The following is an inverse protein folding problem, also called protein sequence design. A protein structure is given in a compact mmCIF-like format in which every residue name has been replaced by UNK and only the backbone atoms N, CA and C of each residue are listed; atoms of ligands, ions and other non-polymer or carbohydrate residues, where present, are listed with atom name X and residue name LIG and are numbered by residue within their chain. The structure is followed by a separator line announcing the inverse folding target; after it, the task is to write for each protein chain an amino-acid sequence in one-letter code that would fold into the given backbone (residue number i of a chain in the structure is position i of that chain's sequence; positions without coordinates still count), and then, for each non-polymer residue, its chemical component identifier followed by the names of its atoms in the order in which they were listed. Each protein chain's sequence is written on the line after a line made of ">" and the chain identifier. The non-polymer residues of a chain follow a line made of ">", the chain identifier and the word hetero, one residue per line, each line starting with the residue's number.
data_IF_911598056960
#
_entry.id   IF_911598056960
#
_cell.length_a   1.000
_cell.length_b   1.000
_cell.length_c   1.000
_cell.angle_alpha   90.00
_cell.angle_beta   90.00
_cell.angle_gamma   90.00
#
_symmetry.space_group_name_H-M   'P 1'
#
loop_
_entity.id
_entity.type
_entity.pdbx_description
1 polymer ?
#
# COMPACT_ATOMS: atom_id res chain seq x y z
N UNK A 1 38.88 4.60 30.01
CA UNK A 1 39.65 5.26 31.42
C UNK A 1 39.40 4.34 32.66
N UNK A 2 39.61 5.03 33.57
CA UNK A 2 39.70 4.07 35.08
C UNK A 2 38.55 5.18 35.45
N UNK A 3 37.72 4.70 35.86
CA UNK A 3 36.40 5.58 37.02
C UNK A 3 37.11 6.74 37.63
N UNK A 4 36.50 7.98 37.63
CA UNK A 4 36.93 9.23 38.07
C UNK A 4 37.94 9.87 37.59
N UNK A 5 38.86 9.14 36.48
CA UNK A 5 39.71 9.91 35.73
C UNK A 5 39.22 11.21 35.36
N UNK A 6 39.87 12.58 35.49
CA UNK A 6 39.65 13.73 34.63
C UNK A 6 39.73 13.93 33.20
N UNK A 7 40.32 13.36 32.87
CA UNK A 7 40.16 12.88 31.42
C UNK A 7 39.31 12.61 30.70
N UNK A 8 38.32 12.03 31.60
CA UNK A 8 36.64 11.66 31.05
C UNK A 8 36.03 12.89 30.64
N UNK A 9 36.17 13.92 30.78
CA UNK A 9 35.81 14.96 31.08
C UNK A 9 35.87 15.99 29.39
N UNK A 10 37.31 15.76 29.10
CA UNK A 10 38.07 16.46 27.84
C UNK A 10 37.38 15.70 26.93
N UNK A 11 36.77 16.19 25.76
CA UNK A 11 36.10 16.11 24.38
C UNK A 11 36.93 15.16 23.55
N UNK A 12 38.35 15.11 23.19
CA UNK A 12 39.18 14.56 22.81
C UNK A 12 40.56 14.19 23.16
N UNK A 13 40.29 13.24 23.04
CA UNK A 13 42.23 12.75 23.68
C UNK A 13 42.86 11.86 22.73
N UNK A 14 44.45 12.16 22.74
CA UNK A 14 45.04 11.24 22.11
C UNK A 14 45.69 10.15 23.10
N UNK A 15 45.42 9.12 22.38
CA UNK A 15 45.72 8.30 22.96
C UNK A 15 47.20 7.48 22.72
N UNK A 16 48.00 7.09 24.18
CA UNK A 16 49.39 6.84 23.62
C UNK A 16 49.16 4.96 23.99
N UNK A 17 48.21 4.84 24.80
CA UNK A 17 48.46 3.03 25.50
C UNK A 17 47.20 2.72 25.61
N UNK A 18 46.89 1.78 25.44
CA UNK A 18 45.83 0.51 25.85
C UNK A 18 45.75 -0.48 26.27
N UNK A 19 45.02 -0.78 26.63
CA UNK A 19 44.91 -2.64 26.36
C UNK A 19 44.37 -2.91 25.31
N UNK A 20 45.41 -3.92 24.79
CA UNK A 20 44.78 -4.44 23.09
C UNK A 20 43.63 -5.25 22.86
N UNK A 21 42.43 -5.19 23.71
CA UNK A 21 40.99 -5.27 23.72
C UNK A 21 40.15 -5.06 22.23
N UNK A 22 39.67 -5.89 21.88
CA UNK A 22 38.93 -5.63 20.80
C UNK A 22 38.17 -4.44 20.68
N UNK A 23 37.79 -4.24 21.53
CA UNK A 23 36.77 -3.64 22.09
C UNK A 23 36.07 -3.09 23.23
N UNK A 24 35.99 -1.73 23.41
CA UNK A 24 35.99 -1.38 25.13
C UNK A 24 37.67 -1.47 25.90
N UNK A 25 38.51 -0.92 25.21
CA UNK A 25 39.64 -1.08 25.56
C UNK A 25 40.23 0.20 26.44
N UNK A 26 40.74 -0.42 27.69
CA UNK A 26 41.30 0.69 28.46
C UNK A 26 42.26 1.44 28.69
N UNK A 27 42.13 2.54 28.37
CA UNK A 27 43.29 3.32 27.95
C UNK A 27 44.18 3.36 29.38
N UNK A 28 45.32 3.60 28.98
CA UNK A 28 46.33 3.97 30.33
C UNK A 28 47.35 4.76 30.25
N UNK A 29 47.59 5.68 28.50
CA UNK A 29 48.30 6.75 28.74
C UNK A 29 47.90 7.39 28.01
N UNK A 30 46.93 8.63 28.27
CA UNK A 30 46.12 9.62 26.93
C UNK A 30 46.72 11.65 27.64
N UNK A 31 46.38 12.27 26.53
CA UNK A 31 46.80 13.32 27.07
C UNK A 31 45.04 14.22 25.92
N UNK A 32 44.81 15.19 26.70
CA UNK A 32 44.25 15.99 26.19
C UNK A 32 44.17 16.77 24.66
N UNK A 33 43.51 16.75 23.48
CA UNK A 33 43.62 16.82 22.74
C UNK A 33 42.47 18.19 22.64
N UNK A 34 42.84 19.58 22.39
CA UNK A 34 41.59 20.57 21.76
C UNK A 34 41.55 20.61 20.51
N UNK A 35 40.29 21.16 19.65
CA UNK A 35 39.99 20.70 18.43
C UNK A 35 41.03 21.44 17.62
N UNK A 36 41.33 22.52 17.77
CA UNK A 36 42.39 23.68 17.22
C UNK A 36 43.44 22.34 16.98
N UNK A 37 43.92 22.27 17.58
CA UNK A 37 45.11 21.53 18.02
C UNK A 37 45.69 19.91 16.50
N UNK A 38 44.16 19.54 16.32
CA UNK A 38 43.94 18.20 16.01
C UNK A 38 43.86 18.83 14.26
N UNK A 39 42.72 19.73 14.25
CA UNK A 39 42.69 20.30 12.81
C UNK A 39 43.84 21.03 12.15
N UNK A 40 44.94 21.55 13.13
CA UNK A 40 46.01 22.21 12.24
C UNK A 40 47.40 21.19 12.28
N UNK A 41 47.11 19.71 13.16
CA UNK A 41 47.92 18.83 13.08
C UNK A 41 47.89 17.99 11.71
N UNK A 42 46.07 17.47 11.78
CA UNK A 42 45.88 16.72 10.84
C UNK A 42 44.89 17.00 9.49
N UNK A 43 45.28 19.04 9.17
CA UNK A 43 44.57 19.08 8.34
C UNK A 43 44.13 18.31 7.36
N UNK A 44 45.63 18.27 6.08
CA UNK A 44 45.58 16.91 5.18
C UNK A 44 44.74 15.54 5.64
N UNK A 45 44.12 15.36 6.67
CA UNK A 45 43.89 14.01 6.92
C UNK A 45 41.92 13.97 7.43
N UNK A 46 41.54 15.65 7.02
CA UNK A 46 40.29 15.75 7.69
C UNK A 46 39.17 15.50 6.43
N UNK A 47 38.13 15.34 6.85
CA UNK A 47 37.34 14.82 6.09
C UNK A 47 36.09 15.76 5.83
N UNK A 48 34.64 16.24 4.92
CA UNK A 48 34.02 16.75 5.20
C UNK A 48 33.25 15.87 4.64
N UNK A 49 31.82 14.95 5.49
CA UNK A 49 31.34 13.43 5.13
C UNK A 49 29.64 14.09 4.73
N UNK A 50 29.21 14.00 4.07
CA UNK A 50 27.39 14.48 4.27
C UNK A 50 26.60 13.31 4.86
N UNK A 51 26.23 13.09 5.96
CA UNK A 51 25.52 11.84 6.26
C UNK A 51 24.00 12.49 6.13
N UNK A 52 23.38 11.79 5.05
CA UNK A 52 21.58 11.13 5.41
C UNK A 52 21.56 10.21 5.26
N UNK A 53 20.72 10.13 6.46
CA UNK A 53 19.87 8.76 6.95
C UNK A 53 18.45 8.85 7.47
N UNK A 54 18.17 7.68 7.88
CA UNK A 54 16.69 7.38 8.61
C UNK A 54 17.14 7.44 9.77
N UNK A 55 16.41 8.28 10.87
CA UNK A 55 16.29 8.38 12.46
C UNK A 55 15.02 7.61 12.79
N UNK A 56 14.87 6.51 13.07
CA UNK A 56 14.10 5.44 13.82
C UNK A 56 13.15 6.55 14.74
N UNK A 57 13.79 7.36 15.54
CA UNK A 57 13.37 7.97 17.08
C UNK A 57 12.17 8.82 16.76
N UNK A 58 12.82 10.03 15.61
CA UNK A 58 12.15 11.09 14.97
C UNK A 58 11.00 10.59 13.65
N UNK A 59 10.99 9.56 13.67
CA UNK A 59 10.36 9.38 12.16
C UNK A 59 10.77 9.91 10.97
N UNK A 60 12.21 10.55 10.86
CA UNK A 60 12.50 11.42 9.75
C UNK A 60 14.17 11.14 9.47
N UNK A 61 14.02 11.43 7.71
CA UNK A 61 15.41 12.03 7.31
C UNK A 61 16.18 13.02 7.58
N UNK A 62 17.32 12.58 8.29
CA UNK A 62 18.42 13.70 9.41
C UNK A 62 19.52 13.72 8.20
N UNK A 63 20.14 14.84 7.98
CA UNK A 63 20.98 15.45 7.04
C UNK A 63 21.77 16.20 7.81
N UNK A 64 22.97 15.73 7.83
CA UNK A 64 24.03 16.15 8.28
C UNK A 64 25.08 16.84 8.15
N UNK A 65 26.19 17.66 8.24
CA UNK A 65 27.63 17.61 7.47
C UNK A 65 28.31 17.56 8.57
N UNK A 66 29.57 16.52 9.04
CA UNK A 66 30.29 15.68 10.00
C UNK A 66 31.87 16.67 9.18
N UNK A 67 32.57 17.23 9.70
CA UNK A 67 34.19 17.39 9.63
C UNK A 67 34.43 16.23 10.65
N UNK A 68 35.29 15.38 10.14
CA UNK A 68 35.76 14.17 10.83
C UNK A 68 37.57 14.20 10.53
N UNK A 69 37.98 13.21 11.71
CA UNK A 69 39.21 12.53 11.60
C UNK A 69 38.88 11.17 11.50
N UNK A 70 39.12 10.29 10.35
CA UNK A 70 38.66 8.67 9.99
C UNK A 70 37.13 8.94 11.12
N UNK A 71 37.26 7.87 12.07
CA UNK A 71 36.35 7.75 12.97
C UNK A 71 35.88 8.90 13.43
N UNK A 72 36.22 9.59 13.96
CA UNK A 72 36.07 10.71 14.66
C UNK A 72 35.51 12.07 14.75
N UNK A 73 33.77 11.69 14.93
CA UNK A 73 33.60 13.48 14.28
C UNK A 73 33.83 14.49 15.38
N UNK A 74 34.07 15.51 14.93
CA UNK A 74 35.13 16.74 15.40
C UNK A 74 34.02 18.18 15.55
N UNK A 75 32.72 17.65 14.10
CA UNK A 75 32.07 18.58 14.43
C UNK A 75 31.12 18.01 13.63
N UNK A 76 30.36 18.59 13.63
CA UNK A 76 28.31 17.90 13.42
C UNK A 76 27.02 19.07 13.69
N UNK A 77 26.80 19.65 11.89
CA UNK A 77 26.05 20.45 11.60
C UNK A 77 24.60 20.08 10.81
N UNK A 78 23.37 20.25 11.19
CA UNK A 78 22.59 20.43 10.05
C UNK A 78 23.41 21.07 8.75
N UNK A 79 22.73 20.12 7.93
CA UNK A 79 22.72 20.49 6.49
C UNK A 79 21.93 21.27 5.83
N UNK A 80 21.98 22.56 5.16
CA UNK A 80 21.07 23.18 5.13
C UNK A 80 19.91 22.80 3.88
N UNK A 81 20.64 22.45 2.86
CA UNK A 81 19.98 21.81 1.60
C UNK A 81 20.30 21.02 0.86
N UNK A 82 19.95 19.60 1.56
CA UNK A 82 20.41 18.21 1.20
C UNK A 82 19.97 17.93 -0.02
N UNK A 83 20.86 17.25 -1.02
CA UNK A 83 20.09 16.62 -2.06
C UNK A 83 19.05 16.19 -1.72
N UNK A 84 17.80 16.19 -2.72
CA UNK A 84 16.43 15.87 -2.71
C UNK A 84 16.30 14.26 -2.95
N UNK A 85 17.47 13.62 -3.61
CA UNK A 85 17.52 12.06 -4.24
C UNK A 85 18.31 11.43 -2.91
N UNK A 86 18.80 12.10 -2.29
CA UNK A 86 19.24 11.27 -0.96
C UNK A 86 18.48 11.63 0.35
N UNK A 87 17.41 12.26 0.38
CA UNK A 87 16.22 12.50 1.07
C UNK A 87 15.51 11.44 0.89
N UNK A 88 15.25 11.60 -0.19
CA UNK A 88 14.45 10.40 -1.12
C UNK A 88 14.69 8.35 -0.48
N UNK A 89 16.10 8.58 -1.17
CA UNK A 89 16.48 7.35 -0.39
C UNK A 89 15.90 7.26 0.96
N UNK A 90 17.01 8.18 1.89
CA UNK A 90 16.14 7.83 3.53
C UNK A 90 14.99 7.87 4.15
N UNK A 91 13.83 8.72 3.66
CA UNK A 91 13.09 8.15 3.27
C UNK A 91 12.31 6.84 3.23
N UNK A 92 12.83 6.53 1.84
CA UNK A 92 12.85 4.76 1.68
C UNK A 92 13.09 3.55 2.04
N UNK A 93 14.35 4.21 3.10
CA UNK A 93 14.92 2.86 3.83
C UNK A 93 14.39 3.75 5.13
N UNK A 94 13.60 4.33 5.55
CA UNK A 94 12.51 4.76 6.97
C UNK A 94 10.93 3.78 6.41
N UNK A 95 10.37 3.86 5.11
CA UNK A 95 9.40 3.31 4.86
C UNK A 95 9.54 1.59 4.65
N UNK A 96 10.89 0.86 4.10
CA UNK A 96 11.25 -0.25 4.44
C UNK A 96 11.26 -0.70 5.73
N UNK A 97 11.55 -0.10 6.65
CA UNK A 97 11.67 -0.75 8.24
C UNK A 97 11.10 -0.39 8.95
N UNK A 98 9.91 0.29 8.24
CA UNK A 98 8.31 0.52 9.13
C UNK A 98 7.34 -0.51 8.30
N UNK A 99 7.32 -0.18 7.05
CA UNK A 99 6.00 -0.90 6.32
C UNK A 99 5.56 -0.38 5.41
N UNK A 100 4.83 -1.35 4.42
CA UNK A 100 4.15 -0.13 3.63
C UNK A 100 2.56 0.89 4.30
N UNK A 101 2.18 0.08 5.59
CA UNK A 101 1.36 0.74 6.10
C UNK A 101 1.16 2.31 6.51
N UNK A 102 2.27 2.53 6.44
CA UNK A 102 3.07 4.54 6.77
C UNK A 102 2.28 5.22 5.77
N UNK A 103 2.30 5.02 4.62
CA UNK A 103 1.53 5.56 3.29
C UNK A 103 0.14 5.59 3.31
N UNK A 104 -0.27 6.63 3.18
CA UNK A 104 -1.63 6.96 3.12
C UNK A 104 -2.69 6.15 1.88
N UNK A 105 -2.73 4.77 2.13
CA UNK A 105 -4.00 3.67 2.04
C UNK A 105 -5.27 4.43 2.25
N UNK A 106 -5.87 5.16 0.68
CA UNK A 106 -7.40 5.35 1.11
C UNK A 106 -7.90 4.41 0.37
N UNK A 107 -9.36 4.46 0.23
CA UNK A 107 -10.40 3.16 -0.45
C UNK A 107 -9.73 2.86 -1.54
N UNK A 108 -9.40 4.53 -2.40
CA UNK A 108 -9.23 4.28 -3.83
C UNK A 108 -8.28 3.43 -3.97
N UNK A 109 -6.99 4.21 -3.66
CA UNK A 109 -5.66 3.17 -3.15
C UNK A 109 -5.79 1.71 -3.20
N UNK A 110 -6.18 1.37 -2.40
CA UNK A 110 -6.51 -0.05 -2.06
C UNK A 110 -7.81 -1.01 -2.72
N UNK A 111 -8.67 0.07 -3.37
CA UNK A 111 -9.70 -0.98 -4.57
C UNK A 111 -8.49 -0.99 -5.67
N UNK A 112 -7.78 0.01 -6.00
CA UNK A 112 -6.49 0.16 -7.53
C UNK A 112 -5.80 -1.00 -7.51
N UNK A 113 -5.54 -0.91 -6.37
CA UNK A 113 -4.33 -2.25 -6.27
C UNK A 113 -4.91 -3.67 -6.51
N UNK A 114 -6.55 -3.70 -5.45
CA UNK A 114 -6.75 -5.12 -5.26
C UNK A 114 -7.15 -5.46 -6.84
N UNK A 115 -7.86 -4.47 -7.61
CA UNK A 115 -7.96 -4.32 -9.38
C UNK A 115 -6.97 -5.09 -10.27
N UNK A 116 -6.19 -4.22 -10.11
CA UNK A 116 -4.06 -4.76 -10.19
C UNK A 116 -4.01 -6.18 -9.97
N UNK A 117 -4.13 -6.53 -9.05
CA UNK A 117 -3.69 -8.18 -8.10
C UNK A 117 -4.62 -8.63 -9.08
N UNK A 118 -5.66 -8.68 -9.30
CA UNK A 118 -6.66 -9.31 -9.80
C UNK A 118 -6.69 -9.98 -11.18
N UNK A 119 -5.99 -9.01 -12.24
CA UNK A 119 -5.76 -8.89 -13.41
C UNK A 119 -4.51 -9.57 -12.95
N UNK A 120 -3.67 -9.55 -12.57
CA UNK A 120 -2.36 -10.53 -12.59
C UNK A 120 -2.60 -12.01 -11.76
N UNK A 121 -3.53 -11.68 -11.13
CA UNK A 121 -3.52 -13.11 -10.68
C UNK A 121 -4.37 -13.89 -12.03
N UNK A 122 -5.12 -13.59 -13.07
CA UNK A 122 -5.90 -14.05 -13.79
C UNK A 122 -4.75 -14.06 -14.85
N UNK A 123 -4.02 -13.23 -15.21
CA UNK A 123 -3.70 -13.06 -16.55
C UNK A 123 -1.48 -13.68 -16.62
N UNK A 124 -1.42 -12.94 -15.70
CA UNK A 124 0.31 -12.88 -15.14
C UNK A 124 0.59 -11.71 -15.93
N UNK A 125 1.34 -11.39 -16.88
CA UNK A 125 1.92 -10.34 -17.57
C UNK A 125 1.46 -9.54 -18.79
N UNK A 126 1.35 -8.79 -18.89
CA UNK A 126 1.91 -7.47 -18.52
C UNK A 126 1.57 -6.80 -16.71
N UNK A 127 0.96 -7.69 -16.61
CA UNK A 127 0.15 -6.67 -14.96
C UNK A 127 1.15 -6.54 -13.84
N UNK A 128 1.49 -5.55 -13.26
CA UNK A 128 2.75 -5.76 -11.87
C UNK A 128 2.38 -6.35 -11.12
N UNK A 129 2.84 -6.62 -9.85
CA UNK A 129 3.08 -7.64 -8.70
C UNK A 129 3.04 -6.01 -8.11
N UNK A 130 1.61 -5.94 -6.97
CA UNK A 130 1.47 -5.08 -6.33
C UNK A 130 1.29 -5.75 -5.07
N UNK A 131 1.56 -7.07 -4.67
CA UNK A 131 1.99 -7.34 -3.22
C UNK A 131 2.79 -6.49 -2.35
N UNK A 132 2.93 -6.49 -0.77
CA UNK A 132 3.67 -5.90 -0.22
C UNK A 132 5.07 -6.32 -0.26
N UNK A 133 5.54 -7.01 -0.94
CA UNK A 133 6.88 -7.96 -0.90
C UNK A 133 7.02 -6.96 -2.08
N UNK A 134 6.30 -7.61 -3.28
CA UNK A 134 7.09 -6.53 -4.83
C UNK A 134 7.11 -4.90 -4.07
N UNK A 135 5.96 -4.35 -3.44
CA UNK A 135 5.73 -2.86 -3.16
C UNK A 135 6.95 -2.17 -2.82
N UNK A 136 7.38 -2.78 -1.36
CA UNK A 136 8.55 -2.71 -0.47
C UNK A 136 10.30 -3.24 -1.76
N UNK A 137 9.67 -3.90 -2.09
CA UNK A 137 11.09 -4.07 -2.90
C UNK A 137 11.33 -3.21 -4.31
N UNK A 138 10.15 -2.47 -4.94
CA UNK A 138 10.27 -1.56 -6.15
C UNK A 138 10.00 -0.40 -5.78
N UNK A 139 10.29 0.17 -3.95
CA UNK A 139 10.18 1.40 -4.05
C UNK A 139 10.70 3.11 -4.30
N UNK A 140 12.30 2.62 -4.97
CA UNK A 140 13.25 3.08 -5.54
C UNK A 140 12.55 3.74 -7.01
N UNK A 141 11.66 2.32 -7.71
CA UNK A 141 11.11 2.83 -8.87
C UNK A 141 9.32 3.73 -9.27
N UNK A 142 8.71 2.49 -8.25
CA UNK A 142 7.58 3.43 -8.25
C UNK A 142 6.97 4.33 -7.14
N UNK A 143 7.55 4.65 -5.83
CA UNK A 143 7.07 5.66 -5.00
C UNK A 143 8.46 6.95 -4.92
N UNK A 144 9.57 6.77 -5.31
CA UNK A 144 10.85 7.60 -5.37
C UNK A 144 10.31 9.17 -6.00
N UNK A 145 10.08 9.23 -7.68
CA UNK A 145 9.80 9.92 -8.12
C UNK A 145 8.88 10.91 -7.27
N UNK A 146 7.96 10.33 -6.71
CA UNK A 146 6.83 11.37 -5.65
C UNK A 146 7.25 11.69 -4.34
N UNK A 147 8.75 11.32 -3.85
CA UNK A 147 8.91 11.66 -2.52
C UNK A 147 9.77 13.35 -2.27
N UNK A 148 10.04 14.23 -3.74
CA UNK A 148 10.30 15.26 -4.02
C UNK A 148 9.87 16.43 -2.62
N UNK A 149 10.89 16.66 -2.03
CA UNK A 149 10.75 17.81 -0.68
C UNK A 149 10.22 17.11 0.67
N UNK A 150 10.08 16.29 0.70
CA UNK A 150 9.74 15.43 1.55
C UNK A 150 11.01 13.89 2.36
N UNK A 151 10.82 14.51 3.71
CA UNK A 151 11.50 14.15 4.95
C UNK A 151 11.46 13.75 6.49
N UNK A 152 9.97 13.50 6.50
CA UNK A 152 9.44 12.62 7.63
C UNK A 152 8.28 11.89 6.77
N UNK A 153 7.88 10.58 8.16
CA UNK A 153 6.87 9.96 7.63
C UNK A 153 5.27 11.05 6.93
N UNK A 154 5.51 11.44 8.25
CA UNK A 154 4.03 12.48 8.44
C UNK A 154 3.64 13.26 6.90
N UNK A 155 4.89 13.63 6.20
CA UNK A 155 4.76 14.27 5.08
C UNK A 155 4.23 13.52 3.46
N UNK A 156 4.16 12.03 3.91
CA UNK A 156 3.82 10.88 2.94
C UNK A 156 2.15 10.63 3.07
N UNK A 157 2.03 11.62 4.13
CA UNK A 157 0.11 12.12 4.36
C UNK A 157 -0.37 12.60 3.32
N UNK A 158 0.42 13.57 2.61
CA UNK A 158 -0.01 14.41 1.33
C UNK A 158 0.31 13.64 0.23
N UNK A 159 0.44 12.74 0.26
CA UNK A 159 0.52 11.68 -1.38
C UNK A 159 -0.92 11.09 -1.75
N UNK A 160 -1.02 11.44 -2.98
CA UNK A 160 -1.89 10.81 -4.13
C UNK A 160 -1.79 9.02 -4.31
N UNK A 161 -1.57 8.53 -3.22
CA UNK A 161 -1.09 7.37 -3.81
C UNK A 161 -2.08 6.46 -4.53
N UNK A 162 -3.28 7.31 -5.37
CA UNK A 162 -4.13 6.45 -6.37
C UNK A 162 -3.38 6.68 -7.32
N UNK A 163 -3.19 8.02 -7.51
CA UNK A 163 -2.24 8.84 -8.77
C UNK A 163 -0.64 7.50 -8.79
N UNK A 164 -0.19 7.87 -7.74
CA UNK A 164 1.00 7.20 -7.92
C UNK A 164 0.96 5.71 -8.03
N UNK A 165 0.14 4.81 -7.97
CA UNK A 165 -0.10 3.26 -7.98
C UNK A 165 -0.46 3.25 -9.55
N UNK A 166 -1.46 4.09 -9.75
CA UNK A 166 -1.95 4.16 -11.54
C UNK A 166 -0.67 4.17 -12.62
N UNK A 167 0.14 5.09 -12.24
CA UNK A 167 1.75 5.15 -12.63
C UNK A 167 2.54 4.14 -12.98
N UNK A 168 2.59 3.26 -11.36
CA UNK A 168 2.58 1.58 -12.48
C UNK A 168 2.82 1.41 -13.91
N UNK A 169 1.04 1.38 -14.29
CA UNK A 169 0.16 1.54 -15.35
C UNK A 169 0.78 2.00 -16.43
N UNK A 170 1.08 1.31 -17.46
CA UNK A 170 1.24 1.95 -19.07
C UNK A 170 -0.53 2.07 -19.48
N UNK A 171 -0.68 3.45 -20.05
CA UNK A 171 -1.79 4.25 -20.70
C UNK A 171 -2.37 2.94 -21.02
N UNK A 172 -2.32 2.14 -21.53
CA UNK A 172 -2.91 0.64 -22.13
C UNK A 172 -3.34 -0.23 -21.01
N UNK A 173 -2.54 -0.39 -20.06
CA UNK A 173 -3.08 -1.31 -19.13
C UNK A 173 -4.21 -0.46 -18.57
N UNK A 174 -4.00 0.81 -18.13
CA UNK A 174 -5.29 1.56 -17.33
C UNK A 174 -6.69 1.09 -17.95
N UNK A 175 -6.74 1.69 -19.37
CA UNK A 175 -7.62 1.78 -20.00
C UNK A 175 -8.08 0.07 -19.97
N UNK A 176 -7.13 -0.73 -19.87
CA UNK A 176 -7.65 -2.42 -19.92
C UNK A 176 -8.29 -2.28 -18.43
N UNK A 177 -7.69 -2.06 -17.34
CA UNK A 177 -8.10 -2.54 -16.30
C UNK A 177 -9.34 -1.55 -15.73
N UNK A 178 -10.26 -0.79 -16.75
CA UNK A 178 -11.37 0.38 -16.76
C UNK A 178 -12.52 -1.02 -17.01
N UNK A 179 -11.68 -1.41 -18.21
CA UNK A 179 -13.03 -2.11 -19.04
C UNK A 179 -12.93 -3.95 -17.97
N UNK A 180 -11.37 -4.61 -17.89
CA UNK A 180 -11.71 -6.22 -17.58
C UNK A 180 -11.66 -5.81 -15.98
N UNK A 181 -11.54 -4.93 -14.98
CA UNK A 181 -11.82 -5.27 -13.74
C UNK A 181 -12.82 -3.82 -13.51
N UNK A 182 -13.70 -3.32 -13.58
CA UNK A 182 -13.98 -2.32 -13.64
C UNK A 182 -14.41 -2.22 -11.74
N UNK A 183 -14.97 -1.18 -11.78
CA UNK A 183 -14.71 -0.68 -10.05
C UNK A 183 -16.35 -0.83 -10.03
N UNK A 184 -17.08 -0.73 -10.81
CA UNK A 184 -19.00 -1.19 -10.72
C UNK A 184 -19.27 -2.10 -11.87
N UNK A 185 -20.20 -2.69 -11.79
CA UNK A 185 -20.84 -4.16 -13.08
C UNK A 185 -21.92 -3.41 -13.04
N UNK A 186 -22.55 -3.06 -14.16
CA UNK A 186 -24.03 -2.68 -14.55
C UNK A 186 -24.33 -4.13 -14.84
N UNK A 187 -25.91 -4.28 -13.94
CA UNK A 187 -26.45 -5.31 -13.90
C UNK A 187 -27.77 -5.07 -15.11
N UNK A 188 -29.19 -6.23 -15.11
CA UNK A 188 -30.07 -6.23 -15.94
C UNK A 188 -31.05 -4.82 -15.92
N UNK A 189 -30.83 -4.47 -14.80
CA UNK A 189 -31.84 -3.40 -14.42
C UNK A 189 -31.48 -2.03 -15.06
N UNK A 190 -29.88 -1.98 -15.43
CA UNK A 190 -29.03 -0.67 -16.00
C UNK A 190 -28.55 0.02 -14.50
N UNK A 191 -28.69 -0.51 -13.45
CA UNK A 191 -27.85 -0.04 -12.28
C UNK A 191 -26.19 -0.76 -12.31
N UNK A 192 -25.67 -0.08 -11.61
CA UNK A 192 -24.19 0.44 -11.26
C UNK A 192 -24.57 -0.23 -10.07
N UNK A 193 -23.40 -1.22 -9.63
CA UNK A 193 -23.32 -2.72 -8.20
C UNK A 193 -21.86 -2.04 -8.04
N UNK A 194 -21.35 -1.18 -7.34
CA UNK A 194 -19.55 -1.25 -7.11
C UNK A 194 -19.71 -2.72 -6.56
N UNK A 195 -18.41 -3.28 -6.98
CA UNK A 195 -17.70 -4.44 -7.24
C UNK A 195 -16.88 -4.75 -6.09
N UNK A 196 -16.60 -5.83 -5.24
CA UNK A 196 -15.91 -5.74 -3.82
C UNK A 196 -14.52 -6.43 -4.55
N UNK A 197 -13.57 -6.16 -4.34
CA UNK A 197 -12.01 -6.71 -4.85
C UNK A 197 -11.63 -7.48 -3.66
N UNK A 198 -11.41 -6.95 -2.48
CA UNK A 198 -10.89 -6.74 -1.18
C UNK A 198 -11.29 -8.29 -0.29
N UNK A 199 -12.10 -8.96 -0.59
CA UNK A 199 -13.01 -10.44 0.21
C UNK A 199 -11.92 -11.51 -0.03
N UNK A 200 -11.74 -11.57 -1.10
CA UNK A 200 -10.54 -13.04 -1.92
C UNK A 200 -10.17 -12.85 -3.21
N UNK A 201 -9.55 -13.99 -3.48
CA UNK A 201 -9.41 -14.07 -5.04
C UNK A 201 -10.19 -13.56 -6.09
N UNK A 202 -11.27 -14.26 -6.00
CA UNK A 202 -12.33 -13.68 -7.09
C UNK A 202 -13.34 -12.20 -6.65
N UNK A 203 -13.38 -11.45 -7.40
CA UNK A 203 -14.34 -10.13 -6.88
C UNK A 203 -15.72 -10.53 -6.97
N UNK A 204 -16.43 -9.82 -5.89
CA UNK A 204 -17.70 -9.81 -5.45
C UNK A 204 -18.80 -9.02 -5.66
N UNK A 205 -19.59 -9.08 -6.78
CA UNK A 205 -21.00 -9.03 -7.10
C UNK A 205 -22.35 -8.80 -6.05
N UNK A 206 -21.89 -7.74 -4.77
CA UNK A 206 -23.41 -7.81 -3.76
C UNK A 206 -24.56 -7.25 -4.83
N UNK A 207 -25.55 -8.16 -5.07
CA UNK A 207 -26.63 -7.65 -5.91
C UNK A 207 -27.84 -8.13 -5.18
N UNK A 208 -28.97 -7.18 -5.32
CA UNK A 208 -30.54 -7.82 -4.93
C UNK A 208 -30.85 -8.77 -6.08
N UNK A 209 -31.13 -10.13 -5.93
CA UNK A 209 -31.98 -10.64 -6.44
C UNK A 209 -32.66 -10.91 -7.66
N UNK A 210 -33.42 -9.80 -7.61
CA UNK A 210 -34.59 -9.35 -8.45
C UNK A 210 -33.41 -8.45 -9.46
N UNK A 211 -32.67 -7.58 -9.34
CA UNK A 211 -32.21 -6.69 -10.46
C UNK A 211 -31.25 -7.89 -10.87
N UNK A 212 -31.06 -9.27 -10.82
CA UNK A 212 -30.26 -10.12 -11.91
C UNK A 212 -31.58 -11.14 -12.74
N UNK A 213 -33.12 -10.52 -12.32
CA UNK A 213 -34.14 -11.42 -13.59
C UNK A 213 -33.98 -10.81 -14.60
N UNK A 214 -33.66 -11.85 -15.89
CA UNK A 214 -33.68 -11.68 -17.02
C UNK A 214 -32.02 -11.88 -17.92
N UNK A 215 -31.28 -12.82 -16.39
CA UNK A 215 -29.98 -12.70 -16.80
C UNK A 215 -29.72 -14.34 -16.72
N UNK A 216 -29.23 -14.11 -18.03
CA UNK A 216 -29.38 -15.80 -18.66
C UNK A 216 -27.70 -16.26 -19.25
N UNK A 217 -26.93 -15.24 -18.90
CA UNK A 217 -25.65 -15.46 -19.11
C UNK A 217 -24.36 -15.07 -17.64
N UNK A 218 -24.35 -16.11 -16.89
CA UNK A 218 -23.42 -15.34 -15.68
C UNK A 218 -22.63 -14.39 -16.02
N UNK A 219 -22.36 -13.31 -14.85
CA UNK A 219 -21.86 -12.28 -14.99
C UNK A 219 -19.79 -12.64 -15.16
N UNK A 220 -19.16 -12.13 -15.58
CA UNK A 220 -17.45 -12.42 -15.64
C UNK A 220 -17.25 -10.92 -16.04
N UNK A 221 -15.59 -11.16 -15.37
CA UNK A 221 -14.11 -10.17 -15.12
C UNK A 221 -13.39 -10.87 -16.37
N UNK A 222 -12.42 -10.02 -16.50
CA UNK A 222 -10.99 -10.21 -17.58
C UNK A 222 -11.55 -10.75 -18.21
N UNK A 223 -12.17 -9.91 -19.01
CA UNK A 223 -12.30 -10.33 -20.48
C UNK A 223 -13.35 -11.67 -20.85
N UNK A 224 -13.76 -12.09 -20.15
CA UNK A 224 -14.77 -13.26 -20.09
C UNK A 224 -14.21 -14.77 -18.94
N UNK A 225 -12.72 -14.49 -18.35
CA UNK A 225 -11.62 -15.32 -18.30
C UNK A 225 -12.41 -16.08 -16.75
N UNK A 226 -13.06 -14.93 -15.72
CA UNK A 226 -13.07 -15.45 -14.38
C UNK A 226 -14.61 -14.94 -14.40
N UNK A 227 -14.86 -16.03 -13.73
CA UNK A 227 -16.83 -15.87 -13.43
C UNK A 227 -16.79 -15.24 -12.16
N UNK A 228 -17.62 -14.17 -12.01
CA UNK A 228 -18.11 -13.21 -10.77
C UNK A 228 -18.82 -13.97 -9.39
N UNK A 229 -17.92 -14.10 -8.20
CA UNK A 229 -18.77 -14.51 -7.37
C UNK A 229 -20.42 -13.41 -6.82
N UNK A 230 -21.44 -14.27 -7.28
CA UNK A 230 -22.52 -12.98 -7.33
C UNK A 230 -23.03 -13.32 -5.76
N UNK A 231 -22.81 -12.63 -5.03
CA UNK A 231 -24.06 -12.41 -3.63
C UNK A 231 -25.44 -11.97 -3.94
N UNK A 232 -25.99 -13.00 -4.05
CA UNK A 232 -27.45 -12.65 -4.33
C UNK A 232 -28.21 -12.26 -2.50
N UNK A 233 -28.84 -10.97 -3.16
CA UNK A 233 -29.42 -9.98 -1.72
C UNK A 233 -31.00 -9.99 -1.70
N UNK A 234 -31.49 -10.20 -0.49
CA UNK A 234 -32.79 -9.79 -0.65
C UNK A 234 -33.05 -8.27 -0.32
N UNK A 235 -34.45 -7.70 -0.64
CA UNK A 235 -34.69 -6.40 -0.87
C UNK A 235 -34.26 -5.55 0.36
N UNK A 236 -34.03 -6.65 1.62
CA UNK A 236 -33.47 -5.49 2.56
C UNK A 236 -31.86 -6.04 2.35
N UNK A 237 -31.31 -6.07 1.75
CA UNK A 237 -29.90 -6.54 1.70
C UNK A 237 -29.39 -7.19 2.72
N UNK A 238 -29.85 -8.18 3.19
CA UNK A 238 -29.70 -9.68 3.61
C UNK A 238 -28.90 -10.81 2.28
N UNK A 239 -28.12 -11.47 3.09
CA UNK A 239 -27.98 -12.60 2.36
C UNK A 239 -28.95 -13.29 1.57
N UNK A 240 -28.94 -14.05 0.45
CA UNK A 240 -29.39 -15.39 0.20
C UNK A 240 -28.95 -16.48 -0.52
N UNK A 241 -28.36 -15.99 -1.41
CA UNK A 241 -27.17 -17.29 -1.97
C UNK A 241 -26.01 -16.75 -2.50
N UNK A 242 -24.84 -17.37 -2.46
CA UNK A 242 -23.51 -16.95 -3.01
C UNK A 242 -23.71 -18.11 -4.47
N UNK A 243 -23.36 -17.96 -5.18
CA UNK A 243 -23.01 -18.80 -6.66
C UNK A 243 -22.02 -17.60 -7.70
N UNK A 244 -21.41 -19.15 -8.25
CA UNK A 244 -20.59 -18.58 -9.29
C UNK A 244 -21.12 -19.48 -10.57
N UNK A 245 -22.43 -19.48 -10.84
CA UNK A 245 -23.21 -19.99 -11.87
C UNK A 245 -24.49 -20.08 -11.55
N UNK A 246 -24.84 -18.87 -12.27
CA UNK A 246 -26.15 -17.94 -12.35
C UNK A 246 -27.17 -19.02 -12.85
N UNK A 247 -26.79 -19.44 -13.97
CA UNK A 247 -28.06 -19.71 -14.97
C UNK A 247 -28.27 -21.68 -14.08
N UNK A 248 -27.37 -22.52 -13.47
CA UNK A 248 -27.22 -22.95 -12.65
C UNK A 248 -28.02 -22.49 -11.40
N UNK A 249 -28.32 -22.02 -10.66
CA UNK A 249 -29.19 -20.72 -9.27
C UNK A 249 -30.06 -21.19 -9.64
N UNK A 250 -30.80 -20.39 -11.32
CA UNK A 250 -31.94 -20.33 -11.85
C UNK A 250 -32.83 -21.62 -11.93
N UNK A 251 -32.19 -22.79 -12.11
CA UNK A 251 -32.65 -24.03 -12.73
C UNK A 251 -32.75 -24.97 -11.40
N UNK A 252 -32.24 -24.91 -10.14
CA UNK A 252 -32.04 -25.34 -8.76
C UNK A 252 -32.76 -25.00 -7.79
N UNK A 253 -31.64 -23.86 -7.19
CA UNK A 253 -31.86 -23.54 -5.55
C UNK A 253 -33.11 -22.04 -5.92
N UNK A 254 -33.54 -21.69 -7.25
CA UNK A 254 -34.22 -20.21 -7.01
C UNK A 254 -35.68 -20.62 -6.28
N UNK A 255 -36.04 -21.99 -6.94
CA UNK A 255 -37.69 -22.40 -6.17
C UNK A 255 -37.44 -22.32 -4.65
N UNK A 256 -36.97 -22.71 -4.18
CA UNK A 256 -36.76 -22.83 -2.69
C UNK A 256 -36.40 -21.20 -2.36
N UNK A 257 -35.33 -20.61 -2.40
CA UNK A 257 -35.25 -19.01 -2.05
C UNK A 257 -36.83 -18.47 -2.39
N UNK A 258 -37.39 -18.65 -3.30
CA UNK A 258 -38.75 -17.74 -3.92
C UNK A 258 -39.71 -18.36 -2.97
N UNK A 259 -39.56 -19.69 -2.66
CA UNK A 259 -40.90 -19.71 -1.62
C UNK A 259 -40.49 -18.96 0.24
N UNK A 260 -39.43 -18.99 0.37
CA UNK A 260 -39.46 -17.85 1.64
C UNK A 260 -39.26 -16.58 1.55
N UNK A 261 -38.85 -16.24 -0.11
CA UNK A 261 -38.84 -14.44 0.02
C UNK A 261 -40.14 -13.99 -0.38
N UNK A 262 -41.03 -14.63 -0.84
CA UNK A 262 -42.76 -14.58 -1.35
C UNK A 262 -43.52 -14.31 0.04
N UNK A 263 -42.88 -14.92 1.46
CA UNK A 263 -43.44 -14.92 2.46
C UNK A 263 -43.14 -13.39 3.39
N UNK A 264 -41.84 -13.33 3.05
CA UNK A 264 -40.94 -12.23 3.89
C UNK A 264 -41.16 -11.12 3.04
N UNK A 265 -41.26 -11.12 1.87
CA UNK A 265 -41.31 -9.82 0.72
C UNK A 265 -42.42 -10.00 -0.22
N UNK A 266 -43.48 -10.11 0.62
CA UNK A 266 -44.75 -10.24 -0.46
C UNK A 266 -44.83 -9.00 -1.33
N UNK A 267 -44.73 -7.98 -1.47
CA UNK A 267 -44.94 -6.60 -2.29
C UNK A 267 -43.70 -6.52 -3.40
N UNK A 268 -42.65 -7.65 -3.26
CA UNK A 268 -41.49 -7.96 -4.10
C UNK A 268 -42.11 -8.61 -5.32
N UNK A 269 -41.71 -8.72 -6.81
CA UNK A 269 -42.12 -9.97 -7.83
C UNK A 269 -40.96 -10.84 -7.46
N UNK A 270 -41.61 -12.33 -7.10
CA UNK A 270 -40.83 -13.44 -7.24
C UNK A 270 -41.40 -14.41 -8.90
N UNK A 271 -41.24 -13.85 -9.98
CA UNK A 271 -41.66 -14.61 -11.03
C UNK A 271 -41.57 -16.37 -10.59
N UNK A 272 -42.31 -17.26 -11.81
CA UNK A 272 -42.04 -18.38 -11.66
C UNK A 272 -40.65 -18.67 -12.68
N UNK A 273 -40.39 -18.35 -13.58
CA UNK A 273 -39.27 -18.11 -15.39
C UNK A 273 -38.47 -16.73 -14.19
N UNK A 274 -37.44 -17.01 -13.59
CA UNK A 274 -36.51 -15.54 -13.23
C UNK A 274 -35.94 -15.60 -14.46
N UNK A 275 -35.64 -16.26 -15.60
CA UNK A 275 -34.85 -16.62 -17.18
C UNK A 275 -35.62 -15.43 -17.61
N UNK A 276 -36.52 -14.94 -17.67
CA UNK A 276 -37.64 -14.31 -18.75
C UNK A 276 -38.50 -13.14 -18.31
N UNK A 277 -38.04 -13.24 -16.83
CA UNK A 277 -38.95 -12.16 -16.32
C UNK A 277 -38.45 -10.69 -16.35
N UNK A 278 -39.00 -9.56 -16.25
CA UNK A 278 -38.45 -8.30 -16.22
C UNK A 278 -37.33 -7.70 -15.30
N UNK A 279 -36.23 -7.17 -14.95
CA UNK A 279 -35.35 -6.90 -14.57
C UNK A 279 -36.21 -5.77 -13.54
N UNK A 280 -36.22 -5.95 -12.15
CA UNK A 280 -37.12 -4.70 -11.59
C UNK A 280 -35.99 -4.21 -10.26
N UNK A 281 -35.64 -3.32 -10.03
CA UNK A 281 -35.55 -2.55 -8.47
C UNK A 281 -35.90 -2.31 -7.49
N UNK A 282 -37.48 -2.30 -7.90
CA UNK A 282 -38.72 -1.52 -7.18
C UNK A 282 -39.93 -2.87 -6.95
N UNK A 283 -40.60 -2.41 -5.56
CA UNK A 283 -41.82 -3.37 -5.57
C UNK A 283 -43.06 -3.54 -6.10
N UNK A 284 -43.90 -3.90 -6.54
CA UNK A 284 -44.78 -4.57 -7.00
C UNK A 284 -45.63 -2.96 -6.98
N UNK A 285 -46.22 -2.43 -8.26
CA UNK A 285 -47.26 -1.57 -8.24
C UNK A 285 -48.58 -2.11 -7.07
N UNK A 286 -48.99 -0.50 -7.02
CA UNK A 286 -50.26 -1.18 -5.96
C UNK A 286 -51.22 -1.24 -6.88
N UNK A 287 -52.15 -2.16 -6.87
CA UNK A 287 -52.59 -2.77 -7.51
C UNK A 287 -53.36 -4.12 -8.11
N UNK A 288 -52.31 -4.78 -8.82
CA UNK A 288 -51.86 -6.35 -9.29
C UNK A 288 -51.85 -7.33 -8.43
#
# INVERSE_FOLDING_TARGET
>A
LAEGDPLAAEDFLAVGDLDGAAQNARVYLAAPLTRNEIEDAFADSLTDDEVVRWDDRTESVVARRQRRLGACVLEDKPLPAPDPSRLAEGLIDGIRRTGLHVLPWDKRAIQLRARIAFLRAAEGDPWPAVDDTALLAGLEDWLAPFLGGMSKLNHLRKLDLTDVLKALLPWDLQQRLDREAPTHFQVPTGSRIPLDYNTGETPVLPVRLQEMFGCTTHPTLAGGRVPLVVHLLSPAHRPLQVTQDLPGFWTSSYAAVKADMKGRYPKHPWPDDPQSAAPTSRAKPRGT
#
